data_IF_172104349942
#
_entry.id   IF_172104349942
#
_cell.length_a   1.000
_cell.length_b   1.000
_cell.length_c   1.000
_cell.angle_alpha   90.00
_cell.angle_beta   90.00
_cell.angle_gamma   90.00
#
_symmetry.space_group_name_H-M   'P 1'
#
loop_
_entity.id
_entity.type
_entity.pdbx_description
1 polymer ?
#
# COMPACT_ATOMS: atom_id res chain seq x y z
N UNK A 1 -50.02 -70.11 -75.50
CA UNK A 1 -49.60 -70.77 -74.16
C UNK A 1 -50.03 -69.07 -73.56
N UNK A 2 -51.15 -68.71 -72.84
CA UNK A 2 -51.90 -68.24 -72.37
C UNK A 2 -51.31 -67.80 -70.73
N UNK A 3 -50.06 -66.76 -70.61
CA UNK A 3 -49.81 -66.72 -69.26
C UNK A 3 -50.92 -65.57 -68.43
N UNK A 4 -51.47 -65.67 -67.48
CA UNK A 4 -51.97 -64.98 -66.41
C UNK A 4 -51.29 -64.22 -65.34
N UNK A 5 -51.06 -63.01 -65.27
CA UNK A 5 -50.50 -62.42 -63.71
C UNK A 5 -51.27 -62.08 -62.87
N UNK A 6 -51.35 -62.92 -61.88
CA UNK A 6 -52.02 -63.28 -60.42
C UNK A 6 -52.01 -61.54 -59.85
N UNK A 7 -53.16 -60.85 -59.94
CA UNK A 7 -53.36 -59.35 -59.61
C UNK A 7 -53.21 -59.04 -57.38
N UNK A 8 -53.14 -60.52 -57.11
CA UNK A 8 -53.34 -60.21 -55.71
C UNK A 8 -52.23 -59.39 -55.27
N UNK A 9 -50.85 -59.94 -55.79
CA UNK A 9 -49.49 -59.65 -55.35
C UNK A 9 -49.11 -58.28 -55.50
N UNK A 10 -49.52 -57.89 -56.46
CA UNK A 10 -49.50 -56.57 -56.95
C UNK A 10 -49.90 -55.29 -56.26
N UNK A 11 -51.08 -55.47 -55.22
CA UNK A 11 -51.79 -54.91 -54.76
C UNK A 11 -51.42 -54.77 -53.22
N UNK A 12 -51.11 -55.64 -52.82
CA UNK A 12 -50.32 -56.14 -51.66
C UNK A 12 -48.48 -55.19 -51.33
N UNK A 13 -48.26 -55.28 -53.01
CA UNK A 13 -46.78 -54.08 -52.97
C UNK A 13 -47.18 -52.92 -52.69
N UNK A 14 -47.95 -52.43 -53.60
CA UNK A 14 -48.58 -50.73 -53.64
C UNK A 14 -49.34 -50.52 -52.27
N UNK A 15 -49.80 -51.40 -51.88
CA UNK A 15 -50.68 -51.19 -49.91
C UNK A 15 -49.24 -51.00 -49.14
N UNK A 16 -48.24 -52.13 -49.09
CA UNK A 16 -47.09 -51.34 -48.57
C UNK A 16 -46.18 -50.22 -48.56
N UNK A 17 -46.04 -49.74 -50.10
CA UNK A 17 -45.22 -49.15 -50.62
C UNK A 17 -45.96 -47.67 -49.84
N UNK A 18 -47.67 -47.33 -50.18
CA UNK A 18 -48.86 -46.39 -49.58
C UNK A 18 -48.17 -46.64 -48.02
N UNK A 19 -48.48 -47.78 -47.31
CA UNK A 19 -48.13 -47.54 -45.56
C UNK A 19 -46.84 -47.09 -45.38
N UNK A 20 -45.61 -47.29 -46.17
CA UNK A 20 -44.48 -46.80 -46.25
C UNK A 20 -44.46 -45.54 -46.37
N UNK A 21 -45.03 -44.59 -47.03
CA UNK A 21 -45.11 -43.05 -47.46
C UNK A 21 -45.60 -42.63 -46.31
N UNK A 22 -46.82 -43.09 -46.28
CA UNK A 22 -47.75 -42.51 -44.92
C UNK A 22 -47.01 -42.64 -43.61
N UNK A 23 -46.39 -43.56 -43.69
CA UNK A 23 -45.07 -43.91 -42.01
C UNK A 23 -44.13 -42.35 -42.39
N UNK A 24 -43.48 -42.38 -43.06
CA UNK A 24 -42.26 -41.56 -43.48
C UNK A 24 -43.08 -40.10 -43.18
N UNK A 25 -44.51 -39.67 -44.23
CA UNK A 25 -45.17 -38.43 -44.05
C UNK A 25 -45.21 -38.18 -42.43
N UNK A 26 -45.71 -39.45 -42.09
CA UNK A 26 -45.84 -38.94 -40.38
C UNK A 26 -44.80 -38.94 -39.72
N UNK A 27 -44.05 -39.36 -39.73
CA UNK A 27 -42.44 -39.38 -39.44
C UNK A 27 -41.75 -37.86 -39.50
N UNK A 28 -41.73 -37.58 -40.88
CA UNK A 28 -41.35 -35.88 -40.97
C UNK A 28 -42.60 -34.72 -40.76
N UNK A 29 -43.82 -35.32 -40.15
CA UNK A 29 -44.97 -34.33 -39.56
C UNK A 29 -44.98 -34.13 -38.47
N UNK A 30 -43.95 -35.05 -37.48
CA UNK A 30 -43.98 -34.53 -36.27
C UNK A 30 -43.73 -33.42 -36.45
N UNK A 31 -44.19 -32.71 -34.99
CA UNK A 31 -43.75 -31.41 -34.78
C UNK A 31 -42.15 -31.51 -33.62
N UNK A 32 -40.98 -31.13 -34.06
CA UNK A 32 -39.54 -31.59 -32.96
C UNK A 32 -40.51 -31.20 -31.85
N UNK A 33 -40.12 -31.51 -30.92
CA UNK A 33 -40.16 -31.06 -29.24
C UNK A 33 -39.73 -29.67 -29.75
N UNK A 34 -40.61 -29.25 -28.58
CA UNK A 34 -40.27 -27.69 -28.27
C UNK A 34 -38.89 -27.83 -27.54
N UNK A 35 -38.26 -27.11 -28.06
CA UNK A 35 -36.65 -27.38 -26.77
C UNK A 35 -36.90 -26.24 -25.80
N UNK A 36 -36.26 -27.10 -24.25
CA UNK A 36 -36.34 -27.19 -23.19
C UNK A 36 -34.91 -25.90 -22.87
N UNK A 37 -36.09 -24.61 -22.83
CA UNK A 37 -35.46 -23.17 -22.36
C UNK A 37 -35.41 -23.50 -20.54
N UNK A 38 -34.24 -22.99 -20.25
CA UNK A 38 -33.59 -22.57 -18.84
C UNK A 38 -33.65 -20.82 -18.68
N UNK A 39 -34.79 -21.02 -17.76
CA UNK A 39 -35.50 -19.56 -17.32
C UNK A 39 -35.10 -18.96 -16.35
N UNK A 40 -34.97 -17.91 -15.97
CA UNK A 40 -34.75 -16.88 -14.81
C UNK A 40 -36.09 -16.06 -14.42
N UNK A 41 -36.45 -15.74 -13.35
CA UNK A 41 -37.21 -14.96 -13.20
C UNK A 41 -36.74 -13.19 -12.81
N UNK A 42 -36.89 -12.77 -13.63
CA UNK A 42 -36.59 -11.29 -12.75
C UNK A 42 -37.32 -10.37 -11.80
N UNK A 43 -36.36 -10.58 -10.84
CA UNK A 43 -36.92 -9.78 -9.79
C UNK A 43 -36.81 -8.53 -9.76
N UNK A 44 -36.90 -7.95 -8.18
CA UNK A 44 -36.74 -6.53 -8.17
C UNK A 44 -35.92 -6.58 -6.28
N UNK A 45 -34.62 -6.24 -6.77
CA UNK A 45 -33.68 -5.98 -5.75
C UNK A 45 -32.65 -4.74 -5.77
N UNK A 46 -32.06 -4.74 -4.50
CA UNK A 46 -30.79 -3.83 -4.61
C UNK A 46 -29.85 -4.37 -5.11
N UNK A 47 -29.27 -3.44 -5.92
CA UNK A 47 -27.82 -3.80 -6.92
C UNK A 47 -26.63 -3.04 -6.64
N UNK A 48 -25.65 -3.68 -6.44
CA UNK A 48 -24.29 -2.85 -6.08
C UNK A 48 -23.68 -3.41 -7.00
N UNK A 49 -22.84 -2.14 -7.51
CA UNK A 49 -21.65 -2.46 -8.33
C UNK A 49 -20.42 -2.14 -7.51
N UNK A 50 -19.35 -2.67 -7.35
CA UNK A 50 -18.48 -2.83 -6.47
C UNK A 50 -17.19 -3.30 -7.10
N UNK A 51 -16.35 -2.74 -6.87
CA UNK A 51 -15.29 -3.11 -7.11
C UNK A 51 -14.48 -3.87 -5.80
N UNK A 52 -13.49 -4.86 -6.74
CA UNK A 52 -13.13 -6.14 -5.47
C UNK A 52 -11.67 -5.74 -5.74
N UNK A 53 -10.87 -5.30 -4.51
CA UNK A 53 -9.31 -4.84 -3.81
C UNK A 53 -8.83 -5.87 -2.97
N UNK A 54 -8.00 -6.30 -3.14
CA UNK A 54 -6.91 -7.25 -1.92
C UNK A 54 -6.46 -6.03 -1.45
N UNK A 55 -6.30 -5.61 0.22
CA UNK A 55 -5.98 -4.44 0.83
C UNK A 55 -5.06 -5.34 1.72
N UNK A 56 -3.99 -4.21 2.83
CA UNK A 56 -3.59 -4.77 4.08
C UNK A 56 -3.96 -3.85 4.31
N UNK A 57 -3.98 -4.42 6.03
CA UNK A 57 -3.94 -3.42 7.04
C UNK A 57 -2.47 -2.90 7.84
N UNK A 58 -2.44 -1.66 7.65
CA UNK A 58 -0.95 -1.10 8.05
C UNK A 58 -1.28 0.38 9.61
N UNK A 59 -0.52 0.31 9.67
CA UNK A 59 -0.46 1.46 11.28
C UNK A 59 -0.82 2.86 10.46
N UNK A 60 -1.51 3.90 10.62
CA UNK A 60 -1.41 4.88 10.47
C UNK A 60 -0.21 5.66 10.20
N UNK A 61 0.41 5.72 11.54
CA UNK A 61 1.97 5.87 11.73
C UNK A 61 2.78 4.86 11.90
N UNK A 62 3.77 4.54 11.32
CA UNK A 62 4.82 3.71 11.92
C UNK A 62 6.35 3.77 11.81
N UNK A 63 7.20 4.15 12.90
CA UNK A 63 8.01 5.09 12.87
C UNK A 63 9.20 3.95 13.52
N UNK A 64 10.08 3.64 13.04
CA UNK A 64 11.69 2.98 13.20
C UNK A 64 12.76 4.20 13.80
N UNK A 65 12.73 3.36 14.76
CA UNK A 65 13.26 4.36 16.37
C UNK A 65 14.91 3.56 15.70
N UNK A 66 15.99 4.36 15.36
CA UNK A 66 17.86 3.92 15.28
C UNK A 66 18.28 4.34 15.83
N UNK A 67 19.66 3.88 16.48
CA UNK A 67 20.51 4.65 16.91
C UNK A 67 21.39 5.38 16.17
N UNK A 68 21.92 6.54 17.12
CA UNK A 68 22.40 7.77 15.80
C UNK A 68 23.72 7.52 16.39
N UNK A 69 24.59 6.74 17.44
CA UNK A 69 25.55 6.48 17.70
C UNK A 69 25.65 5.05 17.97
N UNK A 70 26.86 4.82 18.02
CA UNK A 70 27.52 3.17 18.27
C UNK A 70 28.04 2.65 19.45
N UNK A 71 27.46 1.78 19.75
CA UNK A 71 27.67 1.22 21.08
C UNK A 71 27.47 -0.09 21.58
N UNK A 72 27.41 -0.66 22.89
CA UNK A 72 26.79 -1.13 23.34
C UNK A 72 25.40 -1.34 23.92
N UNK A 73 24.23 -2.12 23.44
CA UNK A 73 22.59 -1.38 24.63
C UNK A 73 23.06 -2.08 25.95
N UNK A 74 22.74 -1.35 27.09
CA UNK A 74 22.79 -1.50 28.11
C UNK A 74 22.01 -1.52 28.78
N UNK A 75 20.75 -0.96 28.49
CA UNK A 75 19.41 -1.31 29.10
C UNK A 75 18.23 -0.79 27.85
N UNK A 76 17.16 -2.05 27.83
CA UNK A 76 16.10 -1.97 26.99
C UNK A 76 14.69 -1.93 28.33
N UNK A 77 13.88 -0.06 28.37
CA UNK A 77 13.06 -0.19 29.07
C UNK A 77 11.58 -0.22 28.90
N UNK A 78 11.62 -1.01 27.82
CA UNK A 78 10.30 -1.52 27.42
C UNK A 78 10.48 -3.07 26.54
N UNK A 79 9.29 -3.75 26.03
CA UNK A 79 9.00 -4.57 26.06
C UNK A 79 8.10 -4.64 24.60
N UNK A 80 8.00 -6.08 24.09
CA UNK A 80 6.96 -5.81 22.79
C UNK A 80 5.86 -5.63 23.22
N UNK A 81 4.67 -4.78 22.48
CA UNK A 81 3.26 -4.38 23.04
C UNK A 81 3.22 -3.25 24.15
N UNK A 82 4.20 -2.72 24.53
CA UNK A 82 4.17 -1.45 25.52
C UNK A 82 3.85 -0.38 24.99
N UNK A 83 2.76 0.54 25.28
CA UNK A 83 2.53 1.64 25.12
C UNK A 83 3.49 2.67 26.02
N UNK A 84 3.68 3.77 24.52
CA UNK A 84 5.38 4.59 24.71
C UNK A 84 4.15 5.81 24.92
N UNK A 85 4.88 6.91 25.57
CA UNK A 85 4.45 8.47 25.12
C UNK A 85 5.91 8.75 24.28
N UNK A 86 5.39 10.13 23.69
CA UNK A 86 6.58 10.71 23.55
C UNK A 86 7.49 11.31 24.07
N UNK A 87 9.04 11.15 24.03
CA UNK A 87 10.02 11.33 25.05
C UNK A 87 10.47 10.28 25.97
N UNK A 88 9.44 9.52 26.06
CA UNK A 88 9.53 8.34 26.96
C UNK A 88 11.12 7.43 26.47
N UNK A 89 11.77 7.09 27.15
CA UNK A 89 13.03 6.33 27.44
C UNK A 89 12.65 4.74 26.80
N UNK A 90 13.37 4.77 25.58
CA UNK A 90 12.97 3.12 25.06
C UNK A 90 14.22 2.15 25.19
N UNK A 91 15.51 2.48 24.83
CA UNK A 91 17.01 2.46 25.44
C UNK A 91 18.05 3.13 26.07
N UNK A 92 18.81 2.68 26.55
CA UNK A 92 20.13 3.31 26.71
C UNK A 92 21.58 2.28 25.91
N UNK A 93 22.24 3.05 25.28
CA UNK A 93 23.62 2.87 24.71
C UNK A 93 24.79 3.19 25.54
N UNK A 94 25.56 2.41 25.95
CA UNK A 94 26.70 2.45 26.60
C UNK A 94 27.25 4.24 26.75
N UNK A 95 27.03 4.86 27.31
CA UNK A 95 27.72 6.24 27.16
C UNK A 95 29.18 6.72 27.67
N UNK A 96 29.86 5.60 28.14
CA UNK A 96 31.32 5.98 28.83
C UNK A 96 32.12 6.85 27.65
N UNK A 97 32.01 6.82 26.48
CA UNK A 97 32.77 7.26 25.72
C UNK A 97 32.27 8.67 25.07
N UNK A 98 31.31 9.03 25.13
CA UNK A 98 30.76 10.12 24.99
C UNK A 98 30.63 11.12 26.38
N UNK A 99 30.65 10.67 27.52
CA UNK A 99 30.97 11.25 28.56
C UNK A 99 32.44 11.74 28.75
N UNK A 100 33.11 10.87 28.54
CA UNK A 100 34.37 11.27 27.97
C UNK A 100 34.86 12.33 27.52
N UNK A 101 34.43 12.02 25.76
CA UNK A 101 34.54 13.21 25.10
C UNK A 101 33.91 14.63 25.37
N UNK A 102 32.87 14.43 25.98
CA UNK A 102 31.84 16.06 26.79
C UNK A 102 32.90 16.19 27.72
N UNK A 103 33.56 15.57 28.69
CA UNK A 103 34.53 16.09 30.02
C UNK A 103 35.73 16.42 28.84
N UNK A 104 36.40 15.89 28.31
CA UNK A 104 37.54 16.10 27.51
C UNK A 104 37.26 17.85 26.53
N UNK A 105 36.30 17.82 25.94
CA UNK A 105 35.64 19.06 25.64
C UNK A 105 35.55 20.39 26.52
N UNK A 106 34.77 20.24 27.30
CA UNK A 106 34.80 20.80 28.68
C UNK A 106 35.74 21.13 28.91
N UNK A 107 36.85 20.28 29.45
CA UNK A 107 38.22 20.85 29.91
C UNK A 107 38.77 21.92 29.23
N UNK A 108 38.94 21.50 27.94
CA UNK A 108 39.72 22.28 26.78
C UNK A 108 39.07 23.58 26.82
N UNK A 109 37.76 23.98 26.99
CA UNK A 109 36.76 25.31 27.27
C UNK A 109 37.51 26.18 28.02
N UNK A 110 37.21 25.54 29.41
CA UNK A 110 37.92 25.88 30.83
C UNK A 110 39.26 26.55 30.73
N UNK A 111 40.64 25.72 29.80
CA UNK A 111 41.89 26.58 30.20
C UNK A 111 41.85 27.76 28.63
N UNK A 112 41.32 27.49 27.59
CA UNK A 112 41.31 28.42 27.01
C UNK A 112 40.50 29.69 27.74
N UNK A 113 39.84 29.72 28.65
CA UNK A 113 38.93 30.47 29.66
C UNK A 113 40.28 30.84 30.65
N UNK A 114 40.60 30.47 31.25
CA UNK A 114 42.03 30.03 31.96
C UNK A 114 43.12 31.02 31.07
N UNK A 115 43.29 30.88 29.81
CA UNK A 115 44.35 31.50 29.53
C UNK A 115 43.96 33.06 28.95
N UNK A 116 42.53 33.67 28.42
CA UNK A 116 41.97 34.49 28.46
C UNK A 116 41.75 35.50 29.59
N UNK A 117 41.79 34.66 30.50
CA UNK A 117 41.64 35.59 32.24
C UNK A 117 42.74 35.91 32.10
N UNK A 118 43.77 34.60 31.95
CA UNK A 118 45.02 35.65 32.21
C UNK A 118 46.05 36.76 30.88
N UNK A 119 45.27 36.74 29.85
CA UNK A 119 45.62 37.86 28.93
C UNK A 119 44.80 38.68 29.35
N UNK A 120 43.74 38.87 30.01
CA UNK A 120 43.29 40.23 30.74
C UNK A 120 43.26 40.83 31.89
N UNK A 121 44.29 39.98 32.70
CA UNK A 121 45.06 40.69 33.60
C UNK A 121 46.22 41.36 32.63
N UNK A 122 46.94 40.68 31.83
CA UNK A 122 48.09 41.49 31.22
C UNK A 122 47.86 42.82 30.43
N UNK A 123 46.16 42.76 30.05
CA UNK A 123 45.71 44.26 29.20
C UNK A 123 45.57 45.36 30.70
N UNK A 124 45.10 44.88 31.73
CA UNK A 124 44.62 45.95 32.61
C UNK A 124 45.92 46.95 33.09
N UNK A 125 47.54 45.57 32.99
CA UNK A 125 48.71 46.62 33.21
C UNK A 125 48.98 47.27 32.29
N UNK A 126 48.93 46.99 30.84
CA UNK A 126 49.13 47.60 29.74
C UNK A 126 48.37 48.54 29.56
N UNK A 127 46.73 48.88 30.12
CA UNK A 127 46.04 49.93 29.85
C UNK A 127 46.35 51.00 30.92
N UNK A 128 47.09 50.37 32.13
CA UNK A 128 47.57 51.73 33.47
C UNK A 128 48.92 52.39 32.42
N UNK A 129 49.88 51.54 31.90
CA UNK A 129 51.06 51.17 31.61
C UNK A 129 50.75 52.85 30.56
N UNK A 130 50.00 52.55 29.42
CA UNK A 130 49.49 53.44 28.19
C UNK A 130 48.75 54.81 29.08
N UNK A 131 48.08 54.60 30.10
CA UNK A 131 47.79 55.79 30.75
C UNK A 131 48.58 56.92 31.57
N UNK A 132 49.69 56.37 32.01
CA UNK A 132 51.01 56.73 32.55
C UNK A 132 51.79 57.30 31.70
N UNK A 133 51.83 56.75 30.03
CA UNK A 133 52.39 57.87 29.34
C UNK A 133 51.92 58.70 28.38
N UNK A 134 50.23 58.44 28.72
CA UNK A 134 49.49 59.39 28.21
C UNK A 134 49.60 60.69 29.21
N UNK A 135 49.79 60.66 30.47
CA UNK A 135 49.51 61.67 30.79
C UNK A 135 51.08 62.68 30.57
N UNK A 136 51.76 61.36 30.76
CA UNK A 136 53.10 62.56 30.62
C UNK A 136 53.19 63.15 29.20
N UNK A 137 52.82 62.55 28.55
CA UNK A 137 52.37 63.36 27.19
C UNK A 137 51.85 64.49 26.95
N UNK A 138 50.52 64.48 27.86
CA UNK A 138 49.83 65.88 28.20
C UNK A 138 50.59 67.45 28.59
N UNK A 139 51.65 66.26 29.76
CA UNK A 139 52.39 67.63 30.39
C UNK A 139 53.85 68.22 29.70
N UNK A 140 53.86 67.39 28.65
CA UNK A 140 54.80 67.74 27.87
C UNK A 140 56.49 67.40 28.30
N UNK A 141 56.30 66.60 29.31
CA UNK A 141 57.57 65.21 29.54
C UNK A 141 57.59 63.99 29.01
N UNK A 142 56.99 63.37 27.83
CA UNK A 142 56.67 62.46 27.82
C UNK A 142 57.37 62.14 26.45
N UNK A 143 58.26 60.88 25.85
CA UNK A 143 58.38 60.41 25.14
C UNK A 143 57.46 59.95 23.61
N UNK A 144 57.47 60.54 22.65
CA UNK A 144 56.67 59.94 21.73
C UNK A 144 56.55 58.73 21.33
N UNK A 145 57.98 58.05 21.39
CA UNK A 145 58.26 56.24 21.07
C UNK A 145 57.92 55.64 22.44
N UNK A 146 58.13 56.26 23.71
CA UNK A 146 57.39 55.34 24.75
C UNK A 146 55.54 55.61 24.69
N UNK A 147 55.29 56.71 24.48
CA UNK A 147 53.83 56.27 24.29
C UNK A 147 52.98 55.24 23.19
N UNK A 148 53.98 55.55 21.63
CA UNK A 148 53.80 55.14 20.24
C UNK A 148 53.71 53.57 20.67
N UNK A 149 54.98 52.88 21.27
CA UNK A 149 55.07 51.88 22.08
C UNK A 149 53.98 51.33 22.94
N UNK A 150 53.68 51.98 24.04
CA UNK A 150 52.54 51.53 24.98
C UNK A 150 51.07 51.32 24.19
N UNK A 151 51.11 51.94 23.23
CA UNK A 151 49.91 51.96 22.39
C UNK A 151 49.86 50.88 21.80
N UNK A 152 50.77 50.51 20.74
CA UNK A 152 50.99 48.94 19.73
C UNK A 152 51.07 48.05 21.12
N UNK A 153 51.49 47.80 21.88
CA UNK A 153 51.25 46.89 23.08
C UNK A 153 50.14 46.39 23.61
N UNK A 154 49.06 48.16 23.77
CA UNK A 154 47.96 47.73 24.32
C UNK A 154 46.83 46.98 23.14
N UNK A 155 47.00 47.65 22.00
CA UNK A 155 46.40 47.10 20.87
C UNK A 155 46.51 45.85 20.53
N UNK A 156 47.71 45.28 20.91
CA UNK A 156 47.75 43.73 20.40
C UNK A 156 47.85 42.63 21.40
N UNK A 157 47.46 43.43 22.89
CA UNK A 157 47.15 42.53 23.94
C UNK A 157 45.63 42.30 23.56
N UNK A 158 44.47 43.23 23.10
CA UNK A 158 43.45 43.23 23.12
C UNK A 158 43.00 42.42 21.96
N UNK A 159 43.65 42.55 20.66
CA UNK A 159 43.54 41.30 19.27
C UNK A 159 43.52 40.12 20.18
N UNK A 160 45.16 39.83 21.00
CA UNK A 160 44.89 38.37 21.77
C UNK A 160 43.90 37.80 22.42
N UNK A 161 43.05 38.87 23.18
CA UNK A 161 41.80 38.33 23.90
C UNK A 161 40.73 38.10 23.02
N UNK A 162 40.39 39.18 21.79
CA UNK A 162 39.65 39.23 20.89
C UNK A 162 39.97 37.61 19.73
N UNK A 163 40.87 37.34 19.58
CA UNK A 163 41.34 35.82 19.08
C UNK A 163 41.03 34.92 20.06
N UNK A 164 41.09 35.09 21.30
CA UNK A 164 40.82 33.97 22.49
C UNK A 164 39.69 33.97 22.34
N UNK A 165 38.32 35.03 22.28
CA UNK A 165 36.95 35.36 22.28
C UNK A 165 36.59 34.22 21.43
N UNK A 166 37.16 34.47 19.91
CA UNK A 166 36.72 33.61 18.87
C UNK A 166 37.30 32.23 19.07
N UNK A 167 38.27 31.78 20.22
CA UNK A 167 38.21 30.02 20.18
C UNK A 167 37.53 30.01 21.42
N UNK A 168 37.28 30.70 22.15
CA UNK A 168 36.16 30.14 23.28
C UNK A 168 34.73 30.08 22.74
N UNK A 169 34.47 30.80 21.70
CA UNK A 169 33.30 30.30 20.96
C UNK A 169 33.19 28.84 20.12
N UNK A 170 34.13 28.64 19.18
CA UNK A 170 34.79 27.32 18.68
C UNK A 170 34.87 26.30 19.70
N UNK A 171 35.60 26.57 21.18
CA UNK A 171 35.45 25.29 22.11
C UNK A 171 33.87 24.98 22.43
N UNK A 172 33.25 26.41 22.73
CA UNK A 172 31.46 26.37 23.56
C UNK A 172 30.80 25.39 22.31
N UNK A 173 30.99 25.45 20.75
CA UNK A 173 30.54 24.66 20.31
C UNK A 173 30.83 23.19 20.13
N UNK A 174 31.88 23.09 20.03
CA UNK A 174 32.61 21.86 20.18
C UNK A 174 32.04 20.61 21.94
N UNK A 175 31.78 21.28 22.92
CA UNK A 175 30.98 21.22 24.35
C UNK A 175 29.95 20.59 23.66
N UNK A 176 28.99 21.62 23.11
CA UNK A 176 27.20 21.19 23.01
C UNK A 176 27.59 19.96 21.78
N UNK A 177 28.28 19.80 21.04
CA UNK A 177 28.52 18.70 20.02
C UNK A 177 28.26 17.62 21.17
N UNK A 178 29.27 17.72 21.86
CA UNK A 178 29.59 16.23 22.68
C UNK A 178 28.40 15.91 23.41
N UNK A 179 27.89 17.37 23.80
CA UNK A 179 26.40 17.04 24.82
C UNK A 179 25.23 16.43 23.57
N UNK A 180 25.20 16.83 22.54
CA UNK A 180 24.57 16.17 21.86
C UNK A 180 24.48 14.75 21.14
N UNK A 181 26.11 14.55 21.10
CA UNK A 181 26.05 13.11 21.21
C UNK A 181 26.22 12.24 22.04
N UNK A 182 26.34 12.84 23.41
CA UNK A 182 26.22 11.79 24.76
C UNK A 182 24.60 11.69 25.00
N UNK A 183 23.43 12.82 24.49
CA UNK A 183 22.27 12.70 23.76
C UNK A 183 21.38 11.36 23.47
N UNK A 184 22.63 11.21 22.40
CA UNK A 184 21.94 10.35 21.37
C UNK A 184 22.27 9.01 21.25
N UNK A 185 22.62 8.78 22.97
CA UNK A 185 22.70 7.42 23.85
C UNK A 185 21.87 7.07 24.21
N UNK A 186 20.78 8.41 24.79
CA UNK A 186 19.36 7.84 24.77
C UNK A 186 18.39 7.95 24.08
N UNK A 187 17.87 6.27 23.50
CA UNK A 187 16.86 6.13 22.32
C UNK A 187 15.60 6.62 23.32
N UNK A 188 14.39 7.35 22.67
CA UNK A 188 13.31 8.05 22.92
C UNK A 188 12.57 7.68 22.37
N UNK A 189 10.93 7.87 22.30
CA UNK A 189 10.28 7.37 21.15
C UNK A 189 9.89 9.46 20.88
N UNK A 190 9.67 9.11 19.28
CA UNK A 190 9.35 10.15 18.52
C UNK A 190 7.81 10.88 18.50
N UNK A 191 6.93 9.19 19.18
CA UNK A 191 5.25 9.45 19.22
C UNK A 191 4.78 9.09 20.42
N UNK A 192 3.60 8.81 20.41
CA UNK A 192 2.78 8.37 21.49
C UNK A 192 2.25 6.79 20.42
N UNK A 193 2.38 5.51 21.27
CA UNK A 193 2.06 4.83 20.26
C UNK A 193 2.36 3.31 20.72
N UNK A 194 2.63 2.02 20.09
CA UNK A 194 2.52 1.21 21.08
C UNK A 194 3.88 0.41 20.40
N UNK A 195 5.10 -0.42 21.10
CA UNK A 195 6.24 -1.34 20.15
C UNK A 195 5.45 -1.97 19.99
N UNK A 196 5.57 -2.11 18.51
CA UNK A 196 5.65 -3.83 17.49
C UNK A 196 6.45 -3.93 17.63
N UNK A 197 7.86 -3.54 17.03
CA UNK A 197 8.83 -4.56 17.07
C UNK A 197 10.16 -4.16 17.81
N UNK A 198 11.13 -5.20 18.30
CA UNK A 198 11.90 -4.80 19.02
C UNK A 198 13.38 -5.67 18.44
N UNK A 199 14.09 -5.41 17.12
CA UNK A 199 15.05 -6.06 16.86
C UNK A 199 15.96 -6.46 17.35
N UNK A 200 16.61 -6.06 18.51
CA UNK A 200 17.92 -5.81 19.38
C UNK A 200 17.70 -6.03 20.82
N UNK A 201 18.69 -7.07 21.26
CA UNK A 201 18.55 -7.39 23.20
C UNK A 201 19.64 -7.05 23.57
N UNK A 202 19.58 -7.00 24.91
CA UNK A 202 20.15 -6.03 25.87
C UNK A 202 21.84 -6.96 25.90
N UNK A 203 22.55 -5.92 25.88
CA UNK A 203 24.08 -6.51 25.44
C UNK A 203 24.79 -6.53 24.02
N UNK A 204 23.66 -6.20 23.16
CA UNK A 204 23.74 -6.27 21.56
C UNK A 204 24.65 -4.66 21.14
N UNK A 205 25.31 -5.19 20.47
CA UNK A 205 26.27 -4.00 19.87
C UNK A 205 25.78 -3.62 18.54
N UNK A 206 25.96 -2.33 18.67
CA UNK A 206 25.18 -1.64 17.76
C UNK A 206 25.80 -0.53 16.56
N UNK A 207 25.93 -1.09 15.78
CA UNK A 207 27.02 0.40 14.42
C UNK A 207 26.26 0.73 13.56
N UNK A 208 26.53 2.54 14.24
CA UNK A 208 25.98 3.46 13.47
C UNK A 208 26.91 3.92 12.53
N UNK A 209 27.58 3.67 12.30
CA UNK A 209 28.48 4.25 11.14
C UNK A 209 28.03 4.04 9.73
N UNK A 210 27.54 2.67 9.25
CA UNK A 210 27.49 2.55 8.22
C UNK A 210 25.75 2.58 7.53
N UNK A 211 24.84 2.33 8.40
CA UNK A 211 23.40 2.32 8.75
C UNK A 211 22.88 2.76 9.90
N UNK A 212 21.87 3.82 10.14
CA UNK A 212 21.28 3.59 11.63
C UNK A 212 20.05 2.33 11.95
N UNK A 213 20.93 1.35 12.65
CA UNK A 213 20.17 0.31 12.94
C UNK A 213 18.68 0.68 13.96
N UNK A 214 18.20 -0.29 13.33
CA UNK A 214 16.60 0.10 13.93
C UNK A 214 16.42 -1.01 15.42
N UNK A 215 16.13 0.01 16.24
CA UNK A 215 16.15 -0.31 17.76
C UNK A 215 15.02 -0.75 18.08
N UNK A 216 13.77 0.17 17.84
CA UNK A 216 12.48 -0.09 18.19
C UNK A 216 11.26 0.34 16.63
N UNK A 217 10.82 -0.68 16.60
CA UNK A 217 9.07 0.00 15.62
C UNK A 217 7.84 0.67 16.51
N UNK A 218 7.74 2.07 16.61
CA UNK A 218 6.41 2.39 17.25
C UNK A 218 5.49 2.85 16.37
N UNK A 219 4.16 2.41 16.19
CA UNK A 219 3.12 2.27 15.84
C UNK A 219 2.11 3.26 16.74
N UNK A 220 1.48 3.85 15.91
CA UNK A 220 0.05 4.44 16.44
C UNK A 220 -1.09 3.20 15.85
N UNK A 221 -1.69 2.00 16.59
CA UNK A 221 -2.72 1.06 16.98
C UNK A 221 -4.20 1.96 16.92
N UNK A 222 -4.38 2.91 17.39
CA UNK A 222 -5.67 3.57 17.43
C UNK A 222 -6.73 3.69 16.12
N UNK A 223 -5.41 4.16 15.00
CA UNK A 223 -6.30 3.96 13.98
C UNK A 223 -5.75 3.74 12.84
N UNK A 224 -6.00 2.34 12.08
CA UNK A 224 -5.57 1.72 11.18
C UNK A 224 -5.54 2.36 10.09
N UNK A 225 -4.84 2.17 9.10
CA UNK A 225 -4.68 2.62 7.49
C UNK A 225 -5.10 1.32 6.56
N UNK A 226 -5.95 1.39 5.73
CA UNK A 226 -6.37 0.22 4.75
C UNK A 226 -5.16 0.39 3.67
N UNK A 227 -4.07 -0.43 2.93
CA UNK A 227 -3.98 -0.45 1.53
C UNK A 227 -4.69 -1.24 0.75
N UNK A 228 -5.46 -0.71 -0.25
CA UNK A 228 -6.62 -1.48 -1.24
C UNK A 228 -5.67 -0.87 -2.31
N UNK A 229 -5.00 -2.37 -3.27
CA UNK A 229 -4.71 -2.65 -4.48
C UNK A 229 -5.28 -2.77 -5.44
N UNK A 230 -5.80 -1.60 -6.16
CA UNK A 230 -7.09 -0.90 -7.10
C UNK A 230 -6.25 -2.05 -8.36
N UNK A 231 -7.21 -2.41 -9.32
CA UNK A 231 -6.26 -2.94 -10.58
C UNK A 231 -6.32 -1.43 -11.45
N UNK A 232 -5.46 -1.64 -12.77
CA UNK A 232 -5.65 -0.47 -13.58
C UNK A 232 -6.54 -0.38 -14.13
N UNK A 233 -7.56 -1.30 -14.24
CA UNK A 233 -8.67 -0.74 -15.37
C UNK A 233 -9.77 -0.82 -14.67
N UNK A 234 -9.78 -0.71 -13.14
CA UNK A 234 -10.97 -0.56 -12.28
C UNK A 234 -10.70 1.32 -11.56
N UNK A 235 -9.25 1.46 -11.39
CA UNK A 235 -8.98 2.51 -11.23
C UNK A 235 -9.27 3.98 -11.20
N UNK A 236 -9.96 3.88 -13.05
CA UNK A 236 -10.42 4.91 -13.67
C UNK A 236 -12.32 5.17 -13.29
N UNK A 237 -12.58 4.28 -12.83
CA UNK A 237 -13.83 4.34 -11.74
C UNK A 237 -13.94 4.76 -10.49
N UNK A 238 -12.50 4.40 -9.90
CA UNK A 238 -12.39 4.97 -8.23
C UNK A 238 -12.45 6.17 -7.53
N UNK A 239 -12.98 6.73 -6.77
CA UNK A 239 -12.96 8.33 -6.62
C UNK A 239 -12.59 8.52 -5.34
N UNK A 240 -11.53 9.93 -4.84
CA UNK A 240 -11.84 9.64 -3.15
C UNK A 240 -13.09 10.50 -2.37
N UNK A 241 -13.38 9.58 -1.71
CA UNK A 241 -15.12 9.88 -0.77
C UNK A 241 -15.84 8.89 -1.51
N UNK A 242 -15.66 7.41 -1.97
CA UNK A 242 -16.63 7.17 -2.02
C UNK A 242 -16.45 5.98 -1.07
N UNK A 243 -17.87 5.34 -0.64
CA UNK A 243 -17.54 4.36 0.88
C UNK A 243 -17.29 3.11 0.11
N UNK A 244 -16.88 2.45 1.40
CA UNK A 244 -15.88 1.21 1.20
C UNK A 244 -16.22 0.33 2.39
N UNK A 245 -16.66 -0.89 2.19
CA UNK A 245 -16.23 -1.65 2.90
C UNK A 245 -15.79 -3.15 2.85
N UNK A 246 -15.19 -3.30 3.76
CA UNK A 246 -13.81 -4.75 3.98
C UNK A 246 -14.36 -5.73 5.27
N UNK A 247 -13.48 -6.76 4.87
CA UNK A 247 -13.47 -7.81 5.50
C UNK A 247 -12.32 -8.24 5.90
N UNK A 248 -12.03 -8.64 7.15
CA UNK A 248 -10.64 -9.70 7.35
C UNK A 248 -10.72 -11.15 6.94
N UNK A 249 -9.54 -11.52 6.77
CA UNK A 249 -9.70 -12.90 6.09
C UNK A 249 -9.76 -13.70 7.65
N UNK A 250 -9.57 -13.38 8.64
CA UNK A 250 -9.46 -13.88 10.12
C UNK A 250 -11.12 -14.03 10.58
N UNK A 251 -12.10 -13.04 10.21
CA UNK A 251 -13.13 -12.33 10.40
C UNK A 251 -14.19 -11.82 9.25
N UNK A 252 -14.92 -13.24 7.98
CA UNK A 252 -15.20 -12.58 7.03
C UNK A 252 -16.75 -12.29 6.95
N UNK A 253 -16.99 -12.31 8.46
CA UNK A 253 -18.66 -12.11 8.55
C UNK A 253 -18.93 -10.55 9.12
N UNK A 254 -17.48 -10.05 9.72
CA UNK A 254 -17.85 -8.67 10.45
C UNK A 254 -17.35 -7.59 9.23
N UNK A 255 -18.59 -6.63 9.08
CA UNK A 255 -18.21 -5.65 7.74
C UNK A 255 -17.47 -4.27 8.15
N UNK A 256 -16.22 -4.18 8.02
CA UNK A 256 -16.32 -2.20 8.35
C UNK A 256 -16.20 -1.34 7.41
N UNK A 257 -16.69 -0.69 7.90
CA UNK A 257 -17.26 0.47 7.19
C UNK A 257 -15.92 1.79 6.71
N UNK A 258 -15.70 2.56 5.83
CA UNK A 258 -15.04 3.15 5.55
C UNK A 258 -15.42 4.17 5.27
N UNK A 259 -14.51 5.15 3.93
CA UNK A 259 -14.61 5.90 3.16
C UNK A 259 -13.40 6.37 2.65
N UNK A 260 -13.00 6.47 1.39
CA UNK A 260 -12.16 6.10 0.48
C UNK A 260 -10.95 7.52 0.73
N UNK A 261 -10.10 7.86 1.44
CA UNK A 261 -9.22 9.18 1.80
C UNK A 261 -9.01 9.41 0.33
N UNK A 262 -8.06 8.74 0.04
CA UNK A 262 -6.86 9.01 -1.36
C UNK A 262 -6.98 7.75 -2.01
N UNK A 263 -6.27 8.08 -3.27
CA UNK A 263 -5.53 7.07 -4.55
C UNK A 263 -4.69 7.91 -4.45
N UNK A 264 -3.30 6.91 -4.58
CA UNK A 264 -1.79 7.28 -4.61
C UNK A 264 -2.01 7.20 -6.17
N UNK A 265 -1.16 8.54 -6.82
CA UNK A 265 -1.37 9.12 -8.04
C UNK A 265 -0.07 7.78 -8.90
N UNK A 266 0.58 7.08 -8.34
CA UNK A 266 1.45 6.09 -8.63
C UNK A 266 1.53 4.71 -8.32
N UNK A 267 2.13 3.69 -9.26
CA UNK A 267 1.69 2.73 -8.84
C UNK A 267 2.83 1.81 -7.77
N UNK A 268 2.82 1.36 -6.86
CA UNK A 268 3.28 0.71 -6.28
C UNK A 268 5.08 0.41 -6.94
N UNK A 269 4.87 -0.54 -8.14
CA UNK A 269 6.45 -0.78 -8.28
C UNK A 269 7.19 0.79 -8.66
N UNK A 270 6.89 1.68 -9.06
CA UNK A 270 7.52 2.57 -8.90
C UNK A 270 8.48 3.51 -7.66
N UNK A 271 8.04 3.10 -6.35
CA UNK A 271 8.90 2.78 -4.97
C UNK A 271 9.57 2.08 -5.24
N UNK A 272 9.61 0.93 -5.58
CA UNK A 272 10.46 -0.74 -5.55
C UNK A 272 11.66 -0.11 -6.28
N UNK A 273 11.31 0.44 -7.57
CA UNK A 273 12.72 0.46 -8.76
C UNK A 273 13.73 1.43 -7.68
N UNK A 274 13.63 2.47 -7.22
CA UNK A 274 14.63 3.31 -6.76
C UNK A 274 15.51 2.66 -5.56
N UNK A 275 15.21 1.79 -4.89
CA UNK A 275 15.92 0.92 -4.19
C UNK A 275 17.49 0.01 -5.10
N UNK A 276 16.84 -0.47 -6.55
CA UNK A 276 17.82 -1.19 -6.91
C UNK A 276 18.87 -0.29 -7.41
N UNK A 277 19.46 1.13 -7.51
CA UNK A 277 20.34 1.50 -8.17
C UNK A 277 21.56 1.94 -7.65
N UNK A 278 21.78 1.24 -6.18
CA UNK A 278 23.32 1.65 -5.62
C UNK A 278 23.82 0.42 -5.60
N UNK A 279 24.48 -0.59 -6.57
CA UNK A 279 25.40 -1.14 -7.27
C UNK A 279 26.46 -1.54 -8.21
N UNK A 280 27.70 -0.68 -7.89
CA UNK A 280 28.38 -0.48 -8.77
C UNK A 280 28.77 -2.24 -9.68
N UNK A 281 29.26 -1.59 -10.60
CA UNK A 281 29.00 -2.78 -11.81
C UNK A 281 30.33 -4.06 -11.74
N UNK A 282 29.78 -4.94 -12.04
CA UNK A 282 30.58 -6.29 -12.43
C UNK A 282 29.96 -6.98 -13.56
N UNK A 283 29.69 -7.14 -14.77
CA UNK A 283 29.34 -7.71 -15.87
C UNK A 283 29.75 -8.84 -15.37
N UNK A 284 27.73 -9.75 -15.58
CA UNK A 284 28.23 -11.05 -15.51
C UNK A 284 27.07 -10.94 -16.09
N UNK A 285 27.21 -11.91 -17.23
CA UNK A 285 25.76 -11.63 -18.06
C UNK A 285 24.85 -13.27 -18.10
N UNK A 286 23.80 -12.87 -17.18
CA UNK A 286 23.04 -13.57 -16.93
C UNK A 286 21.68 -13.25 -18.10
N UNK A 287 21.43 -13.95 -18.65
CA UNK A 287 19.98 -14.02 -19.64
C UNK A 287 19.17 -14.41 -19.00
N UNK A 288 18.26 -13.83 -17.82
CA UNK A 288 17.25 -14.40 -17.82
C UNK A 288 16.28 -12.61 -17.53
N UNK A 289 15.75 -12.69 -18.66
CA UNK A 289 14.32 -11.83 -19.25
C UNK A 289 13.35 -12.47 -18.57
N UNK A 290 12.81 -12.99 -17.64
CA UNK A 290 11.43 -12.77 -17.06
C UNK A 290 11.06 -11.49 -16.99
N UNK A 291 10.41 -10.73 -18.36
CA UNK A 291 9.56 -10.06 -18.19
C UNK A 291 8.36 -10.65 -17.74
N UNK A 292 7.97 -10.91 -16.41
CA UNK A 292 6.93 -11.21 -15.97
C UNK A 292 6.03 -9.41 -15.90
N UNK A 293 5.05 -9.33 -16.84
CA UNK A 293 4.09 -8.53 -17.17
C UNK A 293 3.39 -8.41 -15.90
N UNK A 294 4.40 -7.60 -14.35
CA UNK A 294 3.25 -7.71 -13.05
C UNK A 294 2.19 -6.42 -13.70
N UNK A 295 1.04 -7.22 -12.86
CA UNK A 295 -0.14 -6.43 -13.32
C UNK A 295 0.41 -4.83 -12.39
N UNK A 296 -0.17 -4.22 -12.79
CA UNK A 296 -0.10 -2.95 -12.44
C UNK A 296 -1.71 -2.21 -11.21
N UNK A 297 -1.32 -2.13 -10.14
CA UNK A 297 -1.66 -1.78 -9.36
C UNK A 297 -2.18 -0.30 -8.57
N UNK A 298 -2.76 0.10 -8.41
CA UNK A 298 -2.80 1.46 -7.28
C UNK A 298 -3.24 1.22 -5.88
N UNK A 299 -2.58 2.00 -4.83
CA UNK A 299 -2.87 1.78 -3.67
C UNK A 299 -4.34 2.82 -3.71
N UNK A 300 -5.43 2.36 -3.24
CA UNK A 300 -6.48 3.07 -2.77
C UNK A 300 -5.93 3.24 -1.09
N UNK A 301 -6.33 4.79 -0.48
CA UNK A 301 -6.07 4.64 1.38
C UNK A 301 -7.35 5.30 2.39
N UNK A 302 -7.59 4.21 3.16
CA UNK A 302 -8.99 4.83 4.15
C UNK A 302 -8.59 4.07 5.31
N UNK A 303 -8.93 5.16 6.19
CA UNK A 303 -8.34 5.16 7.58
C UNK A 303 -9.44 4.52 8.47
N UNK A 304 -9.72 3.70 9.25
CA UNK A 304 -10.84 3.09 10.38
C UNK A 304 -9.70 2.78 11.61
N UNK A 305 -10.92 3.24 12.58
CA UNK A 305 -10.84 3.79 13.84
C UNK A 305 -10.76 1.62 14.36
N UNK A 306 -9.45 1.27 15.33
CA UNK A 306 -9.76 0.05 16.05
C UNK A 306 -9.51 0.19 17.79
N UNK A 307 -10.94 0.77 18.06
CA UNK A 307 -10.73 0.87 19.57
C UNK A 307 -10.62 -0.57 20.37
N UNK A 308 -10.88 -1.51 19.86
CA UNK A 308 -10.80 -3.13 20.20
C UNK A 308 -8.94 -3.99 19.77
N UNK A 309 -8.53 -2.90 19.10
CA UNK A 309 -6.90 -3.25 18.90
C UNK A 309 -7.07 -4.98 18.14
N UNK A 310 -8.36 -5.32 17.19
CA UNK A 310 -8.37 -6.66 16.87
C UNK A 310 -7.89 -6.30 15.75
N UNK A 311 -7.73 -5.44 15.04
CA UNK A 311 -6.85 -5.18 13.68
C UNK A 311 -5.46 -4.87 13.68
N UNK A 312 -4.45 -5.76 12.97
CA UNK A 312 -3.18 -5.23 13.35
C UNK A 312 -2.66 -5.23 12.05
N UNK A 313 -1.36 -5.02 12.15
CA UNK A 313 -0.26 -4.84 10.93
C UNK A 313 0.14 -5.59 10.53
N UNK A 314 0.00 -5.72 8.92
CA UNK A 314 -0.20 -7.02 8.05
C UNK A 314 -1.20 -7.79 7.90
N UNK A 315 -2.07 -7.61 8.44
CA UNK A 315 -3.68 -8.01 8.07
C UNK A 315 -3.68 -7.88 6.54
N UNK A 316 -4.51 -9.59 6.11
CA UNK A 316 -5.19 -9.27 4.54
C UNK A 316 -6.44 -8.88 5.00
N UNK A 317 -6.85 -7.96 4.09
CA UNK A 317 -8.28 -7.45 4.20
C UNK A 317 -8.95 -7.68 2.62
N UNK A 318 -10.22 -7.94 2.56
CA UNK A 318 -11.20 -8.09 1.22
C UNK A 318 -11.86 -6.94 1.40
N UNK A 319 -11.73 -5.88 0.46
CA UNK A 319 -12.25 -4.35 0.30
C UNK A 319 -13.19 -4.53 -0.94
N UNK A 320 -13.99 -3.58 -0.41
CA UNK A 320 -15.20 -3.39 -1.41
C UNK A 320 -15.53 -2.10 -2.20
N UNK A 321 -14.96 -1.67 -2.85
CA UNK A 321 -15.50 0.17 -3.34
C UNK A 321 -16.38 0.20 -3.92
N UNK A 322 -17.60 0.55 -4.04
CA UNK A 322 -19.12 0.97 -3.85
C UNK A 322 -19.02 2.08 -5.18
N UNK A 323 -19.19 1.64 -6.32
CA UNK A 323 -19.19 2.95 -7.48
C UNK A 323 -20.32 3.29 -7.62
N UNK A 324 -21.31 2.29 -7.68
CA UNK A 324 -22.98 2.53 -7.69
C UNK A 324 -23.87 1.55 -6.77
N UNK A 325 -25.36 2.30 -6.63
CA UNK A 325 -26.35 1.82 -6.02
C UNK A 325 -27.38 2.01 -6.92
N UNK A 326 -28.11 0.86 -6.94
CA UNK A 326 -29.51 0.87 -7.82
C UNK A 326 -30.51 0.30 -6.63
N UNK A 327 -31.00 1.12 -5.88
CA UNK A 327 -32.62 0.64 -5.28
C UNK A 327 -33.38 0.21 -5.78
N UNK A 328 -34.31 -0.85 -5.42
CA UNK A 328 -35.52 -1.54 -5.90
C UNK A 328 -35.30 -1.54 -7.78
N UNK A 329 -33.84 -2.01 -7.95
CA UNK A 329 -33.80 -2.09 -9.17
C UNK A 329 -34.01 -3.53 -9.47
N UNK A 330 -35.18 -3.49 -11.33
CA UNK A 330 -35.23 -4.49 -11.96
C UNK A 330 -33.97 -5.59 -12.70
N UNK A 331 -33.65 -6.45 -12.10
CA UNK A 331 -32.46 -7.10 -12.39
C UNK A 331 -33.12 -8.67 -12.99
N UNK A 332 -32.05 -8.75 -13.87
CA UNK A 332 -31.64 -10.14 -14.60
C UNK A 332 -30.60 -10.58 -14.51
N UNK A 333 -30.35 -12.43 -15.09
CA UNK A 333 -29.04 -12.80 -15.05
C UNK A 333 -28.21 -12.19 -15.89
N UNK A 334 -26.84 -11.65 -16.03
CA UNK A 334 -26.37 -11.21 -17.52
C UNK A 334 -26.17 -12.37 -18.59
N UNK A 335 -26.01 -13.71 -18.03
CA UNK A 335 -26.42 -14.69 -19.00
C UNK A 335 -27.58 -14.76 -19.56
N UNK A 336 -28.53 -13.78 -19.43
CA UNK A 336 -29.85 -13.53 -19.96
C UNK A 336 -29.38 -12.58 -21.25
N UNK A 337 -28.71 -12.25 -21.48
CA UNK A 337 -28.31 -11.14 -21.96
C UNK A 337 -27.83 -11.34 -23.57
N UNK A 338 -28.29 -11.31 -24.92
CA UNK A 338 -27.78 -11.22 -26.05
C UNK A 338 -27.54 -9.67 -26.57
N UNK A 339 -26.24 -9.67 -27.12
CA UNK A 339 -25.83 -8.78 -27.61
C UNK A 339 -25.64 -9.35 -29.67
N UNK A 340 -26.68 -8.22 -29.85
CA UNK A 340 -26.80 -8.27 -31.39
C UNK A 340 -26.64 -7.07 -31.92
N UNK A 341 -25.60 -6.84 -32.94
CA UNK A 341 -25.23 -5.92 -33.52
C UNK A 341 -24.86 -4.09 -32.64
N UNK A 342 -24.30 -4.47 -31.37
CA UNK A 342 -24.30 -3.04 -30.47
C UNK A 342 -25.52 -2.80 -30.03
N UNK A 343 -26.80 -3.72 -29.91
CA UNK A 343 -27.73 -4.01 -28.97
C UNK A 343 -27.59 -4.93 -28.10
N UNK A 344 -28.69 -4.48 -27.15
CA UNK A 344 -28.36 -5.78 -26.00
C UNK A 344 -30.30 -5.94 -26.26
N UNK A 345 -30.24 -7.23 -26.21
CA UNK A 345 -31.91 -8.09 -25.99
C UNK A 345 -31.47 -9.40 -24.78
N UNK A 346 -33.01 -9.30 -24.43
CA UNK A 346 -33.64 -10.31 -23.93
C UNK A 346 -34.32 -11.37 -24.36
N UNK A 347 -34.33 -12.31 -24.70
CA UNK A 347 -35.33 -13.65 -24.75
C UNK A 347 -36.38 -13.72 -23.78
N UNK A 348 -37.40 -13.18 -23.65
CA UNK A 348 -38.87 -13.50 -22.71
C UNK A 348 -39.46 -14.41 -23.56
N UNK A 349 -40.21 -15.22 -22.25
CA UNK A 349 -40.78 -17.05 -22.60
C UNK A 349 -42.52 -15.90 -22.75
N UNK A 350 -42.90 -16.16 -23.68
CA UNK A 350 -44.17 -16.22 -23.76
C UNK A 350 -45.60 -16.94 -23.52
N UNK A 351 -46.15 -16.71 -23.19
CA UNK A 351 -47.43 -18.03 -22.52
C UNK A 351 -48.05 -19.16 -23.91
N UNK A 352 -47.32 -18.55 -25.04
CA UNK A 352 -46.96 -19.73 -26.09
C UNK A 352 -46.26 -20.41 -26.20
N UNK A 353 -45.22 -20.57 -25.58
CA UNK A 353 -44.17 -21.42 -25.28
C UNK A 353 -43.00 -20.57 -26.14
N UNK A 354 -42.61 -19.73 -27.63
CA UNK A 354 -41.60 -19.29 -27.94
C UNK A 354 -41.16 -18.05 -27.56
N UNK A 355 -39.94 -18.04 -27.18
CA UNK A 355 -39.17 -16.75 -26.37
C UNK A 355 -39.20 -15.78 -27.66
N UNK A 356 -39.52 -14.57 -26.85
CA UNK A 356 -39.68 -12.82 -27.94
C UNK A 356 -38.67 -12.49 -27.35
N UNK A 357 -37.42 -12.31 -28.71
CA UNK A 357 -36.75 -11.42 -28.83
C UNK A 357 -36.96 -9.49 -27.98
N UNK A 358 -36.74 -9.28 -27.38
CA UNK A 358 -36.84 -7.68 -26.33
C UNK A 358 -36.10 -6.91 -26.50
N UNK A 359 -35.75 -5.71 -27.25
CA UNK A 359 -34.75 -4.81 -26.80
C UNK A 359 -34.64 -3.73 -25.55
N UNK A 360 -33.66 -4.14 -24.77
CA UNK A 360 -33.62 -3.81 -23.37
C UNK A 360 -32.58 -2.62 -23.43
N UNK A 361 -32.83 -1.62 -22.36
CA UNK A 361 -31.55 -1.13 -21.80
C UNK A 361 -31.20 -1.00 -20.62
N UNK A 362 -29.82 -0.91 -20.37
CA UNK A 362 -29.46 -1.79 -19.35
C UNK A 362 -28.30 -0.68 -18.31
N UNK A 363 -28.29 -0.72 -17.07
CA UNK A 363 -28.09 -0.08 -16.02
C UNK A 363 -26.66 -0.73 -15.50
N UNK A 364 -26.53 -0.42 -14.52
CA UNK A 364 -25.41 -1.24 -13.83
C UNK A 364 -25.58 -3.08 -13.62
N UNK A 365 -24.24 -3.01 -13.18
CA UNK A 365 -24.47 -4.41 -13.21
C UNK A 365 -23.42 -5.31 -12.15
N UNK A 366 -23.21 -6.37 -11.73
CA UNK A 366 -22.63 -6.93 -10.30
C UNK A 366 -22.07 -7.81 -10.65
N UNK A 367 -21.74 -8.20 -12.07
CA UNK A 367 -20.83 -9.33 -13.26
C UNK A 367 -22.20 -10.88 -12.75
N UNK A 368 -23.14 -10.79 -11.94
CA UNK A 368 -23.69 -11.90 -11.87
C UNK A 368 -25.46 -11.64 -12.23
N UNK A 369 -25.79 -10.23 -12.30
CA UNK A 369 -26.71 -9.51 -12.09
C UNK A 369 -26.95 -7.90 -12.89
N UNK A 370 -27.63 -7.81 -13.70
CA UNK A 370 -27.78 -6.86 -14.46
C UNK A 370 -28.62 -5.49 -14.71
N UNK A 371 -28.65 -4.51 -14.19
CA UNK A 371 -29.82 -3.60 -13.73
C UNK A 371 -31.33 -3.86 -15.80
N UNK A 372 -32.17 -3.87 -15.18
CA UNK A 372 -32.99 -3.45 -16.97
C UNK A 372 -33.71 -2.24 -16.46
N UNK A 373 -33.33 -1.51 -16.99
CA UNK A 373 -34.32 0.42 -17.12
C UNK A 373 -35.30 0.49 -17.71
N UNK A 374 -35.68 -0.35 -18.98
CA UNK A 374 -36.46 -0.61 -19.82
C UNK A 374 -36.84 -2.05 -20.46
N UNK A 375 -37.88 -2.24 -21.01
CA UNK A 375 -37.88 -3.37 -22.32
C UNK A 375 -38.69 -4.71 -21.14
N UNK A 376 -38.39 -5.08 -19.51
CA UNK A 376 -38.99 -6.13 -19.26
C UNK A 376 -39.53 -5.62 -17.86
N UNK A 377 -40.75 -6.47 -17.45
CA UNK A 377 -41.32 -6.07 -16.35
C UNK A 377 -40.92 -7.02 -14.97
N UNK A 378 -41.30 -6.88 -13.92
CA UNK A 378 -41.10 -7.96 -12.90
C UNK A 378 -41.35 -8.84 -12.64
N UNK A 379 -41.39 -10.06 -12.38
CA UNK A 379 -42.04 -11.00 -12.79
C UNK A 379 -42.19 -12.35 -13.84
N UNK A 380 -41.56 -11.16 -15.15
CA UNK A 380 -41.03 -12.17 -16.45
C UNK A 380 -40.36 -12.95 -16.62
N UNK A 381 -40.13 -13.93 -17.15
CA UNK A 381 -39.40 -15.20 -17.50
C UNK A 381 -38.12 -14.62 -18.88
N UNK A 382 -37.45 -14.74 -17.97
CA UNK A 382 -36.15 -14.26 -19.06
C UNK A 382 -35.37 -16.12 -19.29
N UNK A 383 -35.08 -15.87 -20.61
CA UNK A 383 -34.52 -17.18 -21.22
C UNK A 383 -32.73 -16.94 -20.70
N UNK A 384 -31.74 -17.89 -20.27
CA UNK A 384 -30.50 -17.97 -19.88
C UNK A 384 -29.74 -18.84 -20.53
N UNK A 385 -30.38 -20.14 -21.37
CA UNK A 385 -30.07 -21.33 -22.07
C UNK A 385 -30.94 -21.55 -22.95
N UNK A 386 -30.51 -21.84 -24.24
CA UNK A 386 -31.44 -23.15 -24.81
C UNK A 386 -30.23 -24.38 -24.60
N UNK A 387 -31.97 -25.07 -24.13
CA UNK A 387 -30.94 -27.06 -23.62
C UNK A 387 -31.05 -27.49 -25.16
N UNK A 388 -29.89 -27.58 -25.89
CA UNK A 388 -30.31 -28.46 -27.60
C UNK A 388 -30.50 -29.99 -27.24
N UNK A 389 -31.35 -30.68 -27.13
CA UNK A 389 -31.09 -32.10 -27.09
C UNK A 389 -29.99 -32.44 -27.65
N UNK A 390 -28.98 -32.58 -27.44
CA UNK A 390 -27.66 -33.38 -27.96
C UNK A 390 -28.30 -34.96 -28.28
N UNK A 391 -28.73 -35.07 -29.36
CA UNK A 391 -29.04 -36.85 -29.73
C UNK A 391 -27.93 -37.68 -28.95
N UNK A 392 -28.57 -38.46 -28.01
CA UNK A 392 -27.54 -39.30 -27.33
C UNK A 392 -27.59 -40.51 -28.31
N UNK A 393 -26.34 -40.28 -28.88
CA UNK A 393 -25.81 -40.91 -30.11
C UNK A 393 -24.26 -40.83 -30.36
N UNK A 394 -23.14 -41.17 -28.74
CA UNK A 394 -22.05 -41.66 -28.88
C UNK A 394 -21.38 -41.92 -27.64
N UNK A 395 -22.20 -42.88 -27.09
CA UNK A 395 -21.64 -43.90 -26.16
C UNK A 395 -21.01 -45.48 -26.79
N UNK A 396 -20.02 -45.37 -27.25
CA UNK A 396 -19.24 -46.26 -27.97
C UNK A 396 -17.92 -46.31 -28.03
N UNK A 397 -17.56 -45.25 -27.66
CA UNK A 397 -15.89 -45.29 -28.00
C UNK A 397 -15.30 -46.07 -26.73
N UNK A 398 -14.87 -47.72 -27.18
CA UNK A 398 -14.02 -48.30 -26.40
C UNK A 398 -12.51 -47.80 -25.78
N UNK A 399 -11.97 -47.83 -24.64
CA UNK A 399 -11.21 -47.28 -23.84
C UNK A 399 -9.54 -48.05 -24.83
N UNK A 400 -8.56 -46.70 -25.19
CA UNK A 400 -7.65 -47.54 -25.90
C UNK A 400 -6.95 -47.95 -24.73
N UNK A 401 -6.31 -49.14 -25.27
CA UNK A 401 -5.59 -50.24 -24.57
C UNK A 401 -4.26 -49.74 -23.49
N UNK A 402 -4.06 -50.01 -22.74
CA UNK A 402 -2.78 -49.47 -22.05
C UNK A 402 -1.32 -49.58 -22.67
N UNK A 403 -0.98 -48.94 -23.11
CA UNK A 403 0.88 -48.37 -23.17
C UNK A 403 1.80 -49.16 -22.03
N UNK A 404 2.32 -49.88 -21.88
CA UNK A 404 3.13 -50.51 -20.96
C UNK A 404 4.41 -49.79 -21.59
N UNK A 405 4.85 -49.23 -20.67
CA UNK A 405 6.02 -48.99 -19.96
C UNK A 405 6.67 -48.35 -19.03
#
# INVERSE_FOLDING_TARGET
MRFRPSSSRFWWLLAGLAAITLFVVFRLSRPAPPPNYITATVDVRDLQQTVLADGTVNARKLVSVGAQVSGQIKALHVSLGDKVKQGQLLAEIDDLTQQNALRDSKAALDNIQAQRASRQATLRNNQLSWQRQQNLMQKGVGVRADYDSAKATLEATQADIDALDAQIVRAKIAVNTAQVNLGYTKIVSPMNGTVVALPVEQGQTVNAVQSAPTIAKVANLDTMTIEAKISEADVINVRTGMPVWFTILGNPNKRYQAVLRAIEPAPESISSESSSTSGSGTTSNSTSSSSSSSAIYYNGLFDVDNPDETLRISMTAQVYILLSEAKHAIVAPVSALINRQGKLFVQVTQPQGRPALREVTTGISDNAYIQLISGVLPGEEVVISQQTASDGSDASSPPPPPMGF
#
